data_IF_759034814153
#
_entry.id   IF_759034814153
#
_cell.length_a   1.000
_cell.length_b   1.000
_cell.length_c   1.000
_cell.angle_alpha   90.00
_cell.angle_beta   90.00
_cell.angle_gamma   90.00
#
_symmetry.space_group_name_H-M   'P 1'
#
loop_
_entity.id
_entity.type
_entity.pdbx_description
1 polymer ?
#
# COMPACT_ATOMS: atom_id res chain seq x y z
N UNK A 1 38.41 27.85 50.85
CA UNK A 1 39.14 26.24 50.78
C UNK A 1 38.38 25.68 49.91
N UNK A 2 38.97 25.51 48.38
CA UNK A 2 39.57 24.55 48.05
C UNK A 2 39.69 22.93 48.79
N UNK A 3 39.04 22.46 47.49
CA UNK A 3 39.26 20.81 47.06
C UNK A 3 39.07 20.64 45.53
N UNK A 4 40.27 20.39 44.84
CA UNK A 4 40.91 19.05 44.56
C UNK A 4 40.08 18.34 43.88
N UNK A 5 40.50 18.55 42.22
CA UNK A 5 41.36 17.51 41.33
C UNK A 5 41.33 16.44 41.87
N UNK A 6 40.73 15.35 40.62
CA UNK A 6 41.14 14.66 40.33
C UNK A 6 40.36 13.26 39.68
N UNK A 7 40.44 12.96 38.36
CA UNK A 7 39.85 11.64 37.90
C UNK A 7 39.74 11.66 36.69
N UNK A 8 39.97 12.29 35.51
CA UNK A 8 39.89 12.15 34.08
C UNK A 8 41.35 11.62 33.32
N UNK A 9 41.60 10.59 33.42
CA UNK A 9 43.03 10.51 32.60
C UNK A 9 43.07 8.71 32.18
N UNK A 10 42.18 7.69 31.82
CA UNK A 10 42.28 6.50 31.83
C UNK A 10 41.19 6.01 30.41
N UNK A 11 39.87 6.95 30.09
CA UNK A 11 39.28 6.20 29.09
C UNK A 11 39.54 6.66 27.75
N UNK A 12 40.30 7.47 26.74
CA UNK A 12 40.62 7.92 25.53
C UNK A 12 41.75 6.58 24.85
N UNK A 13 41.88 5.03 25.07
CA UNK A 13 42.35 4.22 24.24
C UNK A 13 41.32 3.26 23.72
N UNK A 14 39.73 3.11 24.50
CA UNK A 14 39.27 2.06 23.59
C UNK A 14 38.50 2.66 22.57
N UNK A 15 38.05 4.20 22.36
CA UNK A 15 37.29 4.40 21.75
C UNK A 15 37.47 4.62 20.52
N UNK A 16 39.20 4.69 19.70
CA UNK A 16 39.24 4.76 18.38
C UNK A 16 39.31 3.84 17.50
N UNK A 17 39.04 2.47 18.02
CA UNK A 17 38.85 1.11 16.92
C UNK A 17 37.72 1.04 16.99
N UNK A 18 36.38 1.75 17.25
CA UNK A 18 35.24 1.76 16.76
C UNK A 18 35.20 2.38 15.50
N UNK A 19 35.68 3.08 15.62
CA UNK A 19 35.00 5.02 14.48
C UNK A 19 35.47 4.45 13.36
N UNK A 20 36.81 3.66 12.87
CA UNK A 20 36.73 2.99 11.74
C UNK A 20 36.01 1.93 11.06
N UNK A 21 35.50 1.00 11.93
CA UNK A 21 34.90 0.00 11.77
C UNK A 21 33.52 0.68 11.26
N UNK A 22 32.77 2.32 11.67
CA UNK A 22 31.77 2.29 11.45
C UNK A 22 31.59 3.12 10.05
N UNK A 23 32.73 3.82 9.51
CA UNK A 23 32.76 4.27 8.12
C UNK A 23 32.30 3.35 6.81
N UNK A 24 33.16 2.32 6.91
CA UNK A 24 32.94 1.14 5.58
C UNK A 24 31.32 0.38 5.40
N UNK A 25 30.74 0.66 6.96
CA UNK A 25 29.43 0.02 6.53
C UNK A 25 28.20 1.18 5.95
N UNK A 26 28.50 2.30 6.57
CA UNK A 26 27.53 3.58 5.70
C UNK A 26 28.47 3.35 4.28
N UNK A 27 29.24 3.65 3.82
CA UNK A 27 29.76 3.55 2.30
C UNK A 27 29.03 2.40 1.56
N UNK A 28 28.85 1.24 2.04
CA UNK A 28 28.20 0.05 1.90
C UNK A 28 27.39 0.06 1.52
N UNK A 29 26.36 0.66 2.39
CA UNK A 29 24.43 0.96 2.35
C UNK A 29 24.05 1.51 1.34
N UNK A 30 25.19 3.03 1.86
CA UNK A 30 24.82 3.97 0.45
C UNK A 30 24.76 3.31 -1.09
N UNK A 31 26.09 2.85 -1.18
CA UNK A 31 26.69 2.00 -2.63
C UNK A 31 24.98 1.03 -3.34
N UNK A 32 24.80 -0.10 -1.98
CA UNK A 32 23.76 -1.01 -2.27
C UNK A 32 22.45 -0.16 -2.61
N UNK A 33 21.54 0.83 -1.89
CA UNK A 33 20.67 1.50 -2.30
C UNK A 33 20.76 2.21 -3.55
N UNK A 34 21.57 2.54 -4.06
CA UNK A 34 21.97 3.45 -5.25
C UNK A 34 22.14 2.59 -6.26
N UNK A 35 22.40 1.47 -6.27
CA UNK A 35 22.40 0.47 -7.51
C UNK A 35 21.26 -0.45 -7.52
N UNK A 36 20.51 -0.72 -6.20
CA UNK A 36 18.66 -0.62 -6.65
C UNK A 36 18.46 -0.27 -7.16
N UNK A 37 18.05 1.18 -7.11
CA UNK A 37 17.21 2.01 -7.66
C UNK A 37 17.54 2.79 -8.92
N UNK A 38 18.86 2.20 -9.55
CA UNK A 38 19.03 2.40 -10.92
C UNK A 38 19.08 1.41 -11.37
N UNK A 39 18.75 0.38 -10.79
CA UNK A 39 18.42 -0.77 -11.66
C UNK A 39 17.07 -0.93 -12.04
N UNK A 40 15.81 -0.43 -10.78
CA UNK A 40 14.44 -0.66 -10.84
C UNK A 40 14.42 0.28 -11.70
N UNK A 41 15.44 1.60 -11.78
CA UNK A 41 14.79 2.36 -12.94
C UNK A 41 15.20 2.03 -14.38
N UNK A 42 16.05 1.09 -14.80
CA UNK A 42 16.48 0.62 -15.91
C UNK A 42 15.43 -0.17 -16.53
N UNK A 43 14.80 -1.37 -15.27
CA UNK A 43 13.76 -2.57 -15.69
C UNK A 43 12.59 -1.81 -15.41
N UNK A 44 12.46 -0.36 -15.13
CA UNK A 44 11.28 -0.25 -15.54
C UNK A 44 10.87 0.31 -17.07
N UNK A 45 11.62 0.98 -17.53
CA UNK A 45 12.39 1.82 -18.63
C UNK A 45 12.01 0.39 -19.48
N UNK A 46 12.34 -0.63 -19.55
CA UNK A 46 12.16 -2.30 -20.13
C UNK A 46 10.47 -2.35 -20.26
N UNK A 47 10.65 -2.68 -19.39
CA UNK A 47 9.07 -2.97 -19.23
C UNK A 47 7.69 -2.04 -19.85
N UNK A 48 8.31 -0.40 -19.88
CA UNK A 48 7.38 0.63 -19.93
C UNK A 48 7.15 0.64 -21.93
N UNK A 49 8.66 0.34 -22.18
CA UNK A 49 8.94 -0.08 -23.98
C UNK A 49 8.45 -1.15 -24.19
N UNK A 50 8.96 -2.51 -23.72
CA UNK A 50 7.65 -3.92 -23.86
C UNK A 50 6.43 -3.44 -24.19
N UNK A 51 6.20 -3.16 -22.80
CA UNK A 51 4.57 -2.76 -23.07
C UNK A 51 3.94 -2.23 -23.90
N UNK A 52 4.32 -0.98 -24.19
CA UNK A 52 4.04 -0.07 -25.30
C UNK A 52 4.43 -0.68 -26.35
N UNK A 53 4.76 -1.60 -26.72
CA UNK A 53 5.13 -2.33 -28.40
C UNK A 53 3.85 -3.36 -28.35
N UNK A 54 3.86 -4.11 -27.23
CA UNK A 54 3.08 -4.99 -26.78
C UNK A 54 1.65 -5.60 -26.97
N UNK A 55 0.76 -4.17 -26.11
CA UNK A 55 -0.04 -3.98 -25.36
C UNK A 55 0.01 -2.24 -25.55
N UNK A 56 -0.29 -2.10 -26.51
CA UNK A 56 -0.17 -0.29 -26.71
C UNK A 56 -1.38 0.28 -25.80
N UNK A 57 -2.44 -0.32 -25.53
CA UNK A 57 -3.75 -0.05 -25.34
C UNK A 57 -4.00 -0.62 -23.43
N UNK A 58 -2.92 -0.80 -22.86
CA UNK A 58 -2.95 -0.89 -21.20
C UNK A 58 -2.62 0.31 -21.07
N UNK A 59 -3.26 1.31 -20.17
CA UNK A 59 -2.87 2.14 -19.73
C UNK A 59 -1.45 2.13 -18.14
N UNK A 60 -0.61 2.41 -18.55
CA UNK A 60 0.21 2.24 -16.39
C UNK A 60 -0.08 3.10 -15.54
N UNK A 61 -0.98 2.97 -14.74
CA UNK A 61 -1.06 3.89 -13.64
C UNK A 61 -0.30 3.76 -12.82
N UNK A 62 0.31 2.51 -12.36
CA UNK A 62 1.74 2.68 -11.39
C UNK A 62 2.11 1.24 -11.88
N UNK A 63 3.19 1.45 -11.51
CA UNK A 63 4.75 0.44 -11.71
C UNK A 63 5.39 0.14 -10.00
N UNK A 64 5.80 -0.66 -9.66
CA UNK A 64 6.06 -1.04 -8.67
C UNK A 64 6.74 -2.17 -8.36
N UNK A 65 8.12 -2.31 -7.77
CA UNK A 65 8.57 -3.33 -7.51
C UNK A 65 7.85 -4.12 -6.30
N UNK A 66 8.09 -5.48 -6.30
CA UNK A 66 7.58 -6.47 -5.63
C UNK A 66 8.63 -7.24 -5.11
N UNK A 67 8.18 -7.82 -3.81
CA UNK A 67 9.14 -8.41 -2.48
C UNK A 67 9.87 -9.02 -3.72
N UNK A 68 9.75 -10.36 -5.24
CA UNK A 68 10.17 -10.94 -5.66
C UNK A 68 10.76 -10.52 -6.73
N UNK A 69 12.21 -10.74 -6.70
CA UNK A 69 13.09 -9.98 -7.36
C UNK A 69 13.27 -10.93 -8.72
N UNK A 70 13.27 -9.40 -10.19
CA UNK A 70 12.95 -9.68 -11.03
C UNK A 70 11.52 -9.36 -11.49
N UNK A 71 10.23 -9.09 -10.22
CA UNK A 71 8.96 -9.17 -10.67
C UNK A 71 8.57 -7.77 -10.34
N UNK A 72 7.73 -7.04 -11.52
CA UNK A 72 7.17 -5.96 -10.81
C UNK A 72 5.61 -5.94 -11.03
N UNK A 73 5.15 -5.10 -10.21
CA UNK A 73 3.70 -4.81 -9.78
C UNK A 73 2.87 -4.00 -10.85
N UNK A 74 2.25 -3.85 -11.56
CA UNK A 74 1.15 -2.83 -12.36
C UNK A 74 -0.34 -2.76 -12.01
N UNK A 75 -0.60 -1.22 -12.03
CA UNK A 75 -1.79 -1.54 -11.66
C UNK A 75 -2.08 -0.37 -13.05
N UNK A 76 -3.81 -1.09 -13.41
CA UNK A 76 -3.83 0.27 -14.73
C UNK A 76 -5.24 -0.48 -14.49
N UNK A 77 -6.32 0.53 -14.82
CA UNK A 77 -7.62 0.91 -14.38
C UNK A 77 -7.97 -0.17 -12.97
N UNK A 78 -7.50 -0.03 -11.97
CA UNK A 78 -8.11 -0.57 -10.80
C UNK A 78 -7.74 -1.92 -10.87
N UNK A 79 -6.94 -2.88 -11.37
CA UNK A 79 -6.74 -4.13 -12.06
C UNK A 79 -4.92 -4.27 -11.82
N UNK A 80 -4.96 -5.49 -10.94
CA UNK A 80 -3.25 -5.51 -10.63
C UNK A 80 -2.88 -6.60 -11.05
N UNK A 81 -1.42 -6.38 -11.95
CA UNK A 81 -1.23 -7.68 -12.84
C UNK A 81 0.09 -6.98 -12.59
N UNK A 82 1.43 -8.89 -13.09
CA UNK A 82 2.47 -8.99 -12.45
C UNK A 82 3.91 -8.70 -13.91
N UNK A 83 4.37 -8.27 -14.14
CA UNK A 83 5.52 -8.22 -15.14
C UNK A 83 6.60 -8.76 -14.68
N UNK A 84 7.51 -9.53 -15.32
CA UNK A 84 9.17 -9.86 -15.42
C UNK A 84 9.87 -8.62 -15.58
N UNK A 85 11.41 -8.20 -15.23
CA UNK A 85 11.79 -7.29 -15.21
C UNK A 85 12.47 -7.05 -16.82
N UNK A 86 12.87 -8.10 -17.67
CA UNK A 86 12.82 -8.37 -18.95
C UNK A 86 11.60 -7.67 -19.80
N UNK A 87 10.65 -7.26 -19.50
CA UNK A 87 9.28 -6.92 -19.76
C UNK A 87 8.48 -8.23 -20.81
N UNK A 88 9.41 -9.59 -20.38
CA UNK A 88 8.63 -10.39 -21.29
C UNK A 88 7.44 -11.31 -21.55
N UNK A 89 7.11 -11.28 -19.62
CA UNK A 89 5.90 -12.21 -19.44
C UNK A 89 5.21 -11.55 -18.54
N UNK A 90 3.67 -11.40 -19.00
CA UNK A 90 2.67 -10.80 -18.11
C UNK A 90 1.43 -11.83 -17.40
N UNK A 91 1.82 -12.02 -15.82
CA UNK A 91 0.52 -12.48 -15.77
C UNK A 91 -0.43 -11.78 -14.65
N UNK A 92 -1.76 -12.24 -14.61
CA UNK A 92 -2.31 -11.90 -13.75
C UNK A 92 -2.80 -12.62 -12.48
N UNK A 93 -3.03 -12.89 -11.45
CA UNK A 93 -2.86 -13.43 -10.30
C UNK A 93 -2.91 -12.79 -8.75
N UNK A 94 -2.95 -13.44 -8.01
CA UNK A 94 -2.65 -13.13 -6.47
C UNK A 94 -1.42 -13.35 -5.96
N UNK A 95 -0.20 -12.30 -5.46
CA UNK A 95 0.92 -12.89 -5.09
C UNK A 95 0.83 -12.84 -3.26
N UNK A 96 0.71 -14.13 -2.92
CA UNK A 96 0.56 -14.54 -1.22
C UNK A 96 2.32 -14.29 -0.88
N UNK A 97 2.45 -13.28 0.12
CA UNK A 97 3.29 -13.95 0.93
C UNK A 97 3.11 -14.74 2.02
N UNK A 98 3.58 -15.83 1.68
CA UNK A 98 3.62 -16.90 2.17
C UNK A 98 4.04 -17.24 4.18
N UNK A 99 4.87 -16.15 4.24
CA UNK A 99 6.06 -15.95 5.41
C UNK A 99 4.98 -15.28 6.75
N UNK A 100 4.34 -13.99 6.05
CA UNK A 100 3.60 -13.56 6.94
C UNK A 100 2.17 -13.98 6.42
N UNK A 101 1.80 -14.48 5.55
CA UNK A 101 0.45 -14.88 5.35
C UNK A 101 -1.10 -13.98 4.65
N UNK A 102 -0.08 -13.11 3.94
CA UNK A 102 -0.69 -11.73 3.55
C UNK A 102 -1.21 -12.38 1.93
N UNK A 103 -2.28 -11.47 1.54
CA UNK A 103 -2.07 -11.38 0.34
C UNK A 103 -1.81 -9.97 -0.49
N UNK A 104 -0.55 -9.58 -0.72
CA UNK A 104 -0.13 -8.49 -1.28
C UNK A 104 -1.03 -7.75 -2.32
N UNK A 105 -1.22 -8.37 -3.05
CA UNK A 105 -2.21 -8.60 -4.61
C UNK A 105 -3.65 -7.44 -4.02
N UNK A 106 -4.18 -7.99 -2.97
CA UNK A 106 -5.10 -7.47 -2.40
C UNK A 106 -4.97 -6.14 -1.63
N UNK A 107 -3.56 -6.26 -0.55
CA UNK A 107 -3.34 -5.00 -0.13
C UNK A 107 -3.50 -4.07 -1.04
N UNK A 108 -2.49 -3.63 -2.44
CA UNK A 108 -2.60 -3.02 -3.37
C UNK A 108 -4.03 -2.35 -3.87
N UNK A 109 -5.11 -3.75 -4.15
CA UNK A 109 -6.39 -3.43 -4.72
C UNK A 109 -7.57 -2.42 -3.59
N UNK A 110 -7.20 -3.33 -2.22
CA UNK A 110 -7.66 -2.50 -1.45
C UNK A 110 -7.27 -0.42 -1.09
N UNK A 111 -6.22 -0.55 -1.06
CA UNK A 111 -5.81 1.09 -1.10
C UNK A 111 -6.75 1.55 -2.48
N UNK A 112 -6.21 1.15 -3.74
CA UNK A 112 -6.98 1.60 -4.60
C UNK A 112 -8.84 2.36 -4.82
N UNK A 113 -9.33 0.68 -4.34
CA UNK A 113 -10.72 1.07 -3.70
C UNK A 113 -11.23 2.34 -2.53
N UNK A 114 -10.21 2.13 -2.00
CA UNK A 114 -10.28 3.35 -0.69
C UNK A 114 -10.15 4.47 -1.20
N UNK A 115 -8.87 4.43 -2.40
CA UNK A 115 -8.53 6.18 -2.54
C UNK A 115 -10.18 6.48 -3.70
N UNK A 116 -10.64 5.19 -4.42
CA UNK A 116 -11.78 5.85 -5.24
C UNK A 116 -13.35 6.04 -4.24
N UNK A 117 -12.98 5.27 -3.01
CA UNK A 117 -14.55 5.75 -2.22
C UNK A 117 -13.80 6.95 -1.89
N UNK A 118 -12.85 7.87 -1.07
CA UNK A 118 -13.19 8.90 -1.17
C UNK A 118 -12.83 9.99 -2.04
N UNK A 119 -12.82 10.00 -3.09
CA UNK A 119 -13.85 10.94 -4.01
C UNK A 119 -15.21 10.55 -4.11
N UNK A 120 -15.74 9.78 -4.00
CA UNK A 120 -17.58 9.80 -3.92
C UNK A 120 -17.89 10.94 -3.20
N UNK A 121 -18.79 12.45 -3.92
CA UNK A 121 -19.41 13.33 -2.99
C UNK A 121 -20.20 13.06 -1.81
N UNK A 122 -19.90 13.72 -0.94
CA UNK A 122 -21.03 13.68 0.36
C UNK A 122 -22.79 13.85 -0.11
N UNK A 123 -22.70 14.80 -1.32
CA UNK A 123 -24.38 14.60 -1.83
C UNK A 123 -24.40 13.29 -2.21
N UNK A 124 -23.66 12.10 -3.17
CA UNK A 124 -23.93 11.08 -3.57
C UNK A 124 -24.21 9.61 -2.15
N UNK A 125 -24.14 10.30 -1.24
CA UNK A 125 -24.24 8.83 0.24
C UNK A 125 -25.46 9.69 0.88
N UNK A 126 -25.94 7.95 1.26
CA UNK A 126 -26.69 8.55 2.39
C UNK A 126 -25.77 8.05 4.08
N UNK A 127 -26.18 9.31 4.58
CA UNK A 127 -25.18 8.94 6.16
C UNK A 127 -26.10 8.63 7.32
N UNK A 128 -26.12 7.47 7.80
CA UNK A 128 -27.01 7.11 9.06
C UNK A 128 -25.56 7.18 10.04
N UNK A 129 -26.04 8.32 10.91
CA UNK A 129 -24.80 8.61 11.89
C UNK A 129 -25.28 7.47 13.09
N UNK A 130 -24.15 7.32 13.84
CA UNK A 130 -23.92 6.14 15.40
C UNK A 130 -24.33 6.73 15.84
N UNK A 131 -24.83 6.11 16.95
CA UNK A 131 -25.55 6.63 17.86
C UNK A 131 -24.30 6.49 19.43
N UNK A 132 -24.18 7.61 19.96
CA UNK A 132 -23.16 7.99 21.22
C UNK A 132 -21.65 8.08 20.25
N UNK A 133 -20.53 7.45 20.56
CA UNK A 133 -19.45 8.02 20.33
C UNK A 133 -19.08 6.92 18.85
N UNK A 134 -18.89 7.53 17.68
CA UNK A 134 -18.47 6.80 16.40
C UNK A 134 -17.54 5.96 16.66
N UNK A 135 -17.45 4.55 16.58
CA UNK A 135 -16.24 3.61 16.65
C UNK A 135 -15.37 3.26 15.33
N UNK A 136 -16.39 3.10 14.15
CA UNK A 136 -16.13 3.31 12.86
C UNK A 136 -17.59 3.49 12.18
N UNK A 137 -16.86 3.84 10.99
CA UNK A 137 -17.79 3.96 9.49
C UNK A 137 -17.65 2.44 8.21
N UNK A 138 -18.99 2.83 8.22
CA UNK A 138 -19.45 1.51 7.49
C UNK A 138 -19.72 2.41 5.92
N UNK A 139 -19.03 1.94 4.89
CA UNK A 139 -19.55 2.44 3.63
C UNK A 139 -20.16 0.85 3.10
N UNK A 140 -21.20 1.14 2.58
CA UNK A 140 -22.18 0.21 1.25
C UNK A 140 -22.11 0.39 0.58
N UNK A 141 -22.37 -0.35 -0.50
CA UNK A 141 -22.97 0.34 -2.03
C UNK A 141 -23.87 -0.92 -2.35
N UNK A 142 -25.14 -0.29 -2.18
CA UNK A 142 -26.35 -0.52 -2.29
C UNK A 142 -27.09 -0.48 -3.51
N UNK A 143 -28.23 -1.61 -3.57
CA UNK A 143 -28.93 -1.38 -4.98
C UNK A 143 -30.87 -1.78 -4.40
N UNK A 144 -31.44 -0.98 -5.14
CA UNK A 144 -32.92 -0.60 -4.30
C UNK A 144 -33.18 -1.77 -4.66
N UNK A 145 -33.17 -2.63 -5.42
CA UNK A 145 -34.16 -3.71 -6.36
C UNK A 145 -33.06 -5.30 -5.44
N UNK A 146 -32.28 -5.17 -4.61
CA UNK A 146 -31.68 -6.53 -4.31
C UNK A 146 -32.43 -6.27 -3.11
N UNK A 147 -33.06 -7.56 -2.72
CA UNK A 147 -33.29 -8.43 -1.75
C UNK A 147 -32.27 -8.69 -0.45
N UNK A 148 -30.86 -9.19 -0.94
CA UNK A 148 -29.99 -8.82 0.26
C UNK A 148 -29.97 -7.14 0.82
N UNK A 149 -29.66 -6.18 -0.25
CA UNK A 149 -29.53 -4.93 -0.01
C UNK A 149 -30.69 -4.13 1.26
N UNK A 150 -32.16 -5.00 0.91
CA UNK A 150 -32.66 -4.37 1.72
C UNK A 150 -33.10 -5.35 3.02
N UNK A 151 -32.82 -6.24 2.95
CA UNK A 151 -32.32 -6.96 4.49
C UNK A 151 -31.48 -6.18 5.17
N UNK A 152 -30.24 -5.99 4.70
CA UNK A 152 -29.31 -5.56 5.00
C UNK A 152 -29.32 -3.75 5.50
N UNK A 153 -30.34 -3.19 4.76
CA UNK A 153 -30.68 -2.10 5.26
C UNK A 153 -31.86 -2.06 7.39
N UNK A 154 -32.58 -3.12 7.18
CA UNK A 154 -33.37 -3.23 8.37
C UNK A 154 -32.30 -3.50 9.73
N UNK A 155 -31.02 -3.92 9.11
CA UNK A 155 -30.24 -3.90 10.01
C UNK A 155 -29.72 -2.60 10.76
N UNK A 156 -29.77 -1.67 9.92
CA UNK A 156 -28.61 -0.18 9.48
C UNK A 156 -29.16 0.34 11.60
N UNK A 157 -30.27 0.19 11.87
CA UNK A 157 -30.06 0.37 12.87
C UNK A 157 -29.75 -0.35 14.28
N UNK A 158 -29.34 -1.72 14.06
CA UNK A 158 -28.54 -2.17 15.10
C UNK A 158 -27.17 -1.99 14.61
N UNK A 159 -26.45 -1.76 13.76
CA UNK A 159 -25.32 -1.01 13.48
C UNK A 159 -25.42 0.42 14.58
N UNK A 160 -25.98 1.29 13.85
CA UNK A 160 -26.18 2.44 14.93
C UNK A 160 -25.60 2.32 16.09
N UNK A 161 -26.95 1.41 16.39
CA UNK A 161 -26.48 1.45 18.36
C UNK A 161 -24.93 0.74 18.96
N UNK A 162 -24.71 0.12 17.57
CA UNK A 162 -23.42 -0.41 18.21
C UNK A 162 -22.02 0.81 18.03
N UNK A 163 -22.38 1.98 17.67
CA UNK A 163 -21.67 2.83 17.35
C UNK A 163 -20.65 2.96 15.89
N UNK A 164 -21.56 2.31 15.09
CA UNK A 164 -20.69 2.26 13.73
C UNK A 164 -21.95 3.51 12.80
N UNK A 165 -20.89 4.30 12.17
CA UNK A 165 -21.49 5.33 11.39
C UNK A 165 -21.95 4.26 10.00
N UNK A 166 -22.81 4.58 9.34
CA UNK A 166 -23.22 3.77 8.19
C UNK A 166 -23.30 4.86 7.07
N UNK A 167 -22.50 4.82 5.73
CA UNK A 167 -23.07 5.63 4.64
C UNK A 167 -22.99 4.58 3.23
N UNK A 168 -24.36 4.92 2.97
CA UNK A 168 -25.05 4.18 1.95
C UNK A 168 -24.51 4.65 0.57
N UNK A 169 -24.18 4.33 -0.33
CA UNK A 169 -24.08 4.78 -1.94
C UNK A 169 -24.45 3.76 -2.99
N UNK A 170 -25.79 4.10 -3.67
CA UNK A 170 -26.90 3.58 -4.70
C UNK A 170 -25.81 3.34 -5.88
N UNK A 171 -25.68 1.87 -5.99
CA UNK A 171 -25.34 1.46 -7.05
C UNK A 171 -25.97 0.32 -7.81
N UNK A 172 -27.54 0.73 -8.62
CA UNK A 172 -28.22 -0.39 -9.70
C UNK A 172 -27.52 -0.85 -9.91
N UNK A 173 -27.50 -2.13 -9.79
CA UNK A 173 -26.19 -3.68 -10.70
C UNK A 173 -27.77 -3.17 -12.24
N UNK A 174 -28.22 -3.06 -12.21
CA UNK A 174 -29.25 -2.84 -13.74
C UNK A 174 -29.26 -1.94 -14.78
N UNK A 175 -28.36 -0.74 -14.46
CA UNK A 175 -28.17 0.88 -14.79
C UNK A 175 -29.56 1.57 -14.53
#
# INVERSE_FOLDING_TARGET
MTFSRSLALSALMASTLTLSMQAAWADTQANNQASNQANNQDDEQVIRKSLSQTMASLPIDTLTPTPVKGIYQITSQGQVAYVTADGNYLFAGNLLDLKNQVNLTEQVKNKERLAVLKTVPASHKVVYAAEGAKKATLTILTDPTCPYCEKLHREIPALQKAGIEVQTILTPRAG
#
